data_IF_422360637614
#
_entry.id   IF_422360637614
#
_cell.length_a   1.000
_cell.length_b   1.000
_cell.length_c   1.000
_cell.angle_alpha   90.00
_cell.angle_beta   90.00
_cell.angle_gamma   90.00
#
_symmetry.space_group_name_H-M   'P 1'
#
loop_
_entity.id
_entity.type
_entity.pdbx_description
1 polymer ?
#
# COMPACT_ATOMS: atom_id res chain seq x y z
N UNK A 1 -9.31 18.17 -0.15
CA UNK A 1 -9.06 16.89 0.00
C UNK A 1 -10.74 16.71 1.09
N UNK A 2 -11.25 15.58 1.00
CA UNK A 2 -12.81 15.54 1.78
C UNK A 2 -12.41 14.64 2.81
N UNK A 3 -13.13 14.54 3.40
CA UNK A 3 -13.14 13.50 4.81
C UNK A 3 -13.06 11.95 4.08
N UNK A 4 -13.50 11.69 3.01
CA UNK A 4 -13.79 10.77 2.69
C UNK A 4 -12.27 10.01 1.79
N UNK A 5 -11.51 10.82 1.24
CA UNK A 5 -10.27 10.79 0.60
C UNK A 5 -9.11 10.56 1.64
N UNK A 6 -9.65 11.34 2.84
CA UNK A 6 -8.55 11.28 3.83
C UNK A 6 -8.85 9.74 4.66
N UNK A 7 -9.96 8.92 4.76
CA UNK A 7 -10.23 7.89 5.67
C UNK A 7 -9.61 6.93 4.44
N UNK A 8 -9.51 7.12 2.84
CA UNK A 8 -8.32 6.07 2.28
C UNK A 8 -7.37 6.21 3.06
N UNK A 9 -6.92 7.54 2.61
CA UNK A 9 -4.76 7.38 2.86
C UNK A 9 -4.93 7.14 4.09
N UNK A 10 -5.70 7.12 5.47
CA UNK A 10 -5.35 6.61 6.62
C UNK A 10 -5.06 4.80 6.41
N UNK A 11 -6.71 4.73 5.92
CA UNK A 11 -6.64 3.22 5.37
C UNK A 11 -4.92 2.55 5.73
N UNK A 12 -4.66 3.12 4.40
CA UNK A 12 -3.27 2.83 3.42
C UNK A 12 -2.17 3.35 4.77
N UNK A 13 -2.36 4.11 5.00
CA UNK A 13 -1.36 4.14 6.37
C UNK A 13 -1.17 3.11 7.59
N UNK A 14 -2.24 2.98 7.70
CA UNK A 14 -2.27 1.48 8.78
C UNK A 14 -2.35 0.07 7.75
N UNK A 15 -2.65 0.31 7.02
CA UNK A 15 -1.96 -1.17 6.51
C UNK A 15 -0.78 -1.57 6.43
N UNK A 16 -0.02 0.25 5.77
CA UNK A 16 1.78 -0.47 5.43
C UNK A 16 2.21 -0.61 6.92
N UNK A 17 2.07 0.21 7.95
CA UNK A 17 2.11 -0.06 9.31
C UNK A 17 2.04 -1.46 9.65
N UNK A 18 0.92 -2.05 9.02
CA UNK A 18 0.61 -3.89 9.30
C UNK A 18 1.41 -4.41 8.90
N UNK A 19 1.37 -4.38 7.34
CA UNK A 19 2.34 -5.34 6.47
C UNK A 19 3.78 -4.93 7.35
N UNK A 20 4.44 -3.70 7.59
CA UNK A 20 5.52 -3.89 7.97
C UNK A 20 5.86 -4.81 9.61
N UNK A 21 4.68 -5.01 10.31
CA UNK A 21 5.10 -6.00 11.69
C UNK A 21 5.38 -7.29 11.09
N UNK A 22 4.92 -7.62 10.02
CA UNK A 22 5.42 -8.97 9.58
C UNK A 22 6.62 -9.09 8.96
N UNK A 23 7.49 -8.31 9.41
CA UNK A 23 9.20 -8.23 9.80
C UNK A 23 9.79 -7.29 10.20
N UNK A 24 9.63 -7.86 11.56
CA UNK A 24 10.41 -7.79 12.53
C UNK A 24 11.67 -7.03 12.64
N UNK A 25 12.62 -7.69 11.89
CA UNK A 25 13.54 -8.30 11.96
C UNK A 25 14.11 -7.56 9.89
N UNK A 26 15.26 -7.81 9.91
CA UNK A 26 15.49 -7.55 8.41
C UNK A 26 14.85 -8.09 7.37
N UNK A 27 14.55 -7.75 6.25
CA UNK A 27 13.94 -8.18 5.26
C UNK A 27 14.25 -8.61 3.97
N UNK A 28 14.59 -10.72 3.91
CA UNK A 28 14.99 -11.02 3.04
C UNK A 28 14.03 -11.82 2.02
N UNK A 29 14.28 -11.81 1.06
CA UNK A 29 13.12 -12.28 -0.15
C UNK A 29 13.55 -14.38 0.40
N UNK A 30 13.92 -14.80 0.72
CA UNK A 30 14.33 -16.08 0.90
C UNK A 30 13.08 -16.26 1.99
N UNK A 31 12.99 -15.72 3.24
CA UNK A 31 12.40 -15.78 4.44
C UNK A 31 11.00 -15.88 3.96
N UNK A 32 10.64 -14.82 2.91
CA UNK A 32 9.26 -14.45 2.43
C UNK A 32 8.95 -15.46 1.43
N UNK A 33 9.80 -15.99 0.95
CA UNK A 33 9.94 -16.55 -0.88
C UNK A 33 9.66 -17.99 -0.07
N UNK A 34 9.84 -18.68 0.90
CA UNK A 34 9.75 -19.89 1.88
C UNK A 34 8.66 -20.36 2.76
N UNK A 35 7.93 -19.30 2.90
CA UNK A 35 7.10 -19.24 4.04
C UNK A 35 5.76 -19.06 3.58
N UNK A 36 4.80 -19.84 2.60
CA UNK A 36 3.50 -20.24 2.37
C UNK A 36 2.42 -18.76 3.32
N UNK A 37 2.62 -19.16 4.92
CA UNK A 37 1.53 -18.05 5.36
C UNK A 37 1.95 -16.60 5.38
N UNK A 38 3.33 -16.07 4.99
CA UNK A 38 3.80 -15.18 5.01
C UNK A 38 3.56 -14.39 3.78
N UNK A 39 3.74 -14.87 2.60
CA UNK A 39 2.88 -14.97 1.32
C UNK A 39 1.99 -14.18 1.41
N UNK A 40 0.74 -15.51 1.23
CA UNK A 40 -0.53 -15.06 1.74
C UNK A 40 -1.05 -13.95 2.10
N UNK A 41 -0.14 -13.88 3.32
CA UNK A 41 -0.73 -12.44 4.33
C UNK A 41 -0.21 -11.51 3.56
N UNK A 42 1.23 -10.88 3.16
CA UNK A 42 1.37 -10.03 2.18
C UNK A 42 0.72 -9.64 0.96
N UNK A 43 0.46 -11.01 0.37
CA UNK A 43 -0.38 -10.63 -0.77
C UNK A 43 -1.70 -9.72 -0.38
N UNK A 44 -2.94 -10.35 0.81
CA UNK A 44 -3.95 -9.31 0.94
C UNK A 44 -3.71 -7.91 1.53
N UNK A 45 -2.36 -8.04 2.25
CA UNK A 45 -2.05 -6.68 2.10
C UNK A 45 -2.06 -5.59 0.84
N UNK A 46 -1.40 -6.17 0.29
CA UNK A 46 -0.88 -5.48 -1.13
C UNK A 46 -2.67 -5.31 -1.86
N UNK A 47 -3.59 -6.62 -1.27
CA UNK A 47 -4.93 -5.78 -2.21
C UNK A 47 -5.44 -5.24 -1.68
N UNK A 48 -5.39 -4.78 -0.16
CA UNK A 48 -6.54 -3.85 0.71
C UNK A 48 -5.58 -2.54 0.29
N UNK A 49 -4.27 -2.58 0.04
CA UNK A 49 -3.70 -1.26 -0.27
C UNK A 49 -3.76 -0.75 -1.63
N UNK A 50 -4.06 -1.39 -2.59
CA UNK A 50 -4.21 -0.91 -4.11
C UNK A 50 -5.98 -1.08 -3.87
N UNK A 51 -6.75 -1.24 -3.19
CA UNK A 51 -8.31 -1.61 -3.19
C UNK A 51 -8.30 0.36 -2.52
N UNK A 52 -7.46 0.54 -1.46
CA UNK A 52 -8.03 1.83 -0.99
C UNK A 52 -7.51 3.03 -1.20
N UNK A 53 -5.98 2.89 -2.53
CA UNK A 53 -5.50 3.87 -3.46
C UNK A 53 -6.64 3.86 -4.50
N UNK A 54 -7.25 2.69 -5.23
CA UNK A 54 -7.79 2.68 -6.09
C UNK A 54 -9.22 3.61 -5.89
N UNK A 55 -9.84 3.71 -4.37
CA UNK A 55 -11.07 4.25 -3.92
C UNK A 55 -10.70 5.85 -3.61
N UNK A 56 -9.67 6.14 -3.37
CA UNK A 56 -9.06 7.44 -3.04
C UNK A 56 -9.02 7.84 -4.47
N UNK A 57 -8.30 7.38 -5.73
CA UNK A 57 -8.29 8.15 -6.67
C UNK A 57 -9.88 8.23 -7.42
N UNK A 58 -10.22 7.52 -7.42
CA UNK A 58 -11.83 7.56 -7.87
C UNK A 58 -12.94 8.52 -7.16
N UNK A 59 -12.28 9.46 -6.25
CA UNK A 59 -13.05 10.53 -5.35
C UNK A 59 -12.68 11.98 -6.11
N UNK A 60 -11.52 11.84 -5.91
CA UNK A 60 -10.80 13.31 -7.06
C UNK A 60 -9.05 13.50 -7.18
N UNK A 61 -9.20 13.63 -8.15
CA UNK A 61 -7.90 13.46 -8.43
C UNK A 61 -6.75 14.57 -8.16
N UNK A 62 -7.70 15.76 -6.78
CA UNK A 62 -6.62 16.74 -6.51
C UNK A 62 -5.24 16.53 -5.66
N UNK A 63 -4.95 15.51 -5.33
CA UNK A 63 -3.83 15.06 -5.21
C UNK A 63 -3.36 13.36 -5.59
N UNK A 64 -2.44 13.61 -6.47
CA UNK A 64 -2.00 12.34 -7.12
C UNK A 64 -1.01 11.29 -6.40
N UNK A 65 -1.23 10.10 -6.07
CA UNK A 65 -0.18 9.67 -5.64
C UNK A 65 0.45 9.13 -6.84
N UNK A 66 1.73 8.62 -6.79
CA UNK A 66 2.91 9.05 -7.75
C UNK A 66 3.25 6.94 -7.81
N UNK A 67 3.02 6.37 -7.13
CA UNK A 67 3.24 4.96 -6.86
C UNK A 67 1.74 4.04 -7.25
N UNK A 68 0.59 5.11 -7.65
CA UNK A 68 -0.77 4.28 -7.30
C UNK A 68 -0.84 3.41 -8.75
N UNK A 69 -0.14 3.46 -10.10
CA UNK A 69 -0.08 2.97 -11.14
C UNK A 69 0.68 1.30 -10.64
N UNK A 70 1.41 1.07 -10.27
CA UNK A 70 1.87 0.04 -9.69
C UNK A 70 1.50 -0.99 -9.05
N UNK A 71 0.90 0.36 -7.58
CA UNK A 71 -0.02 -0.48 -6.45
C UNK A 71 -1.09 -1.12 -7.08
N UNK A 72 -2.06 -0.61 -7.90
CA UNK A 72 -3.09 -0.98 -7.73
C UNK A 72 -2.95 -2.18 -9.33
N UNK A 73 -1.73 -2.01 -10.16
CA UNK A 73 -1.88 -2.87 -10.74
C UNK A 73 -1.18 -4.32 -9.98
N UNK A 74 -0.44 -4.17 -9.32
CA UNK A 74 -0.51 -5.49 -8.26
C UNK A 74 -1.55 -6.31 -8.03
N UNK A 75 -2.28 -5.31 -6.92
CA UNK A 75 -3.69 -5.26 -6.62
C UNK A 75 -4.40 -6.34 -7.60
N UNK A 76 -4.38 -5.85 -8.78
CA UNK A 76 -5.58 -6.47 -9.71
C UNK A 76 -4.83 -7.93 -10.31
N UNK A 77 -3.62 -8.34 -10.30
CA UNK A 77 -3.07 -9.49 -10.62
C UNK A 77 -3.31 -10.51 -9.67
N UNK A 78 -3.11 -10.17 -8.42
CA UNK A 78 -2.94 -10.87 -7.04
C UNK A 78 -4.89 -11.04 -6.99
N UNK A 79 -5.93 -9.93 -7.20
CA UNK A 79 -7.56 -10.21 -7.24
C UNK A 79 -7.62 -11.33 -8.53
N UNK A 80 -7.11 -10.98 -9.57
CA UNK A 80 -7.92 -11.83 -10.38
C UNK A 80 -6.75 -12.91 -11.19
N UNK A 81 -5.41 -13.28 -10.36
CA UNK A 81 -4.91 -13.93 -11.05
C UNK A 81 -3.87 -14.47 -10.28
N UNK A 82 -4.22 -14.69 -9.04
CA UNK A 82 -3.49 -15.47 -7.89
C UNK A 82 -2.72 -16.79 -8.29
N UNK A 83 -3.03 -17.26 -9.07
CA UNK A 83 -1.92 -18.79 -9.47
C UNK A 83 -0.78 -18.21 -10.33
N UNK A 84 -1.01 -16.82 -10.98
CA UNK A 84 0.16 -16.02 -11.60
C UNK A 84 0.80 -15.15 -10.61
N UNK A 85 1.00 -15.01 -9.49
CA UNK A 85 1.77 -13.74 -8.61
C UNK A 85 2.69 -14.02 -9.00
N UNK A 86 3.90 -13.56 -9.53
CA UNK A 86 5.15 -13.48 -9.70
C UNK A 86 5.79 -12.83 -8.09
N UNK A 87 6.22 -13.43 -7.44
CA UNK A 87 6.54 -13.15 -6.26
C UNK A 87 8.26 -12.54 -6.14
N UNK A 88 8.84 -12.25 -6.89
CA UNK A 88 10.35 -11.45 -7.32
C UNK A 88 9.69 -9.93 -7.20
N UNK A 89 8.52 -9.78 -8.19
CA UNK A 89 8.03 -8.52 -8.41
C UNK A 89 7.61 -8.20 -7.71
N UNK A 90 6.61 -9.13 -6.87
CA UNK A 90 5.75 -8.12 -5.50
C UNK A 90 6.66 -7.97 -5.03
N UNK A 91 7.93 -8.57 -4.22
CA UNK A 91 8.89 -8.53 -3.11
C UNK A 91 9.59 -6.77 -3.55
N UNK A 92 10.13 -7.14 -5.08
CA UNK A 92 10.48 -5.61 -5.42
C UNK A 92 9.61 -4.63 -5.14
N UNK A 93 8.66 -4.70 -5.74
CA UNK A 93 7.39 -3.58 -5.09
C UNK A 93 6.90 -3.09 -3.79
N UNK A 94 7.16 -4.33 -3.07
CA UNK A 94 7.12 -4.11 -1.73
C UNK A 94 8.59 -2.96 -1.06
N UNK A 95 9.58 -3.51 -1.66
CA UNK A 95 10.70 -3.09 -1.17
C UNK A 95 10.97 -1.41 -1.75
N UNK A 96 10.50 -1.45 -3.12
CA UNK A 96 10.94 0.00 -3.72
C UNK A 96 9.87 0.97 -3.64
N UNK A 97 8.41 0.53 -3.47
CA UNK A 97 7.70 1.59 -4.34
C UNK A 97 6.97 1.60 -2.30
N UNK A 98 6.42 0.39 -1.37
CA UNK A 98 5.64 0.63 -0.53
C UNK A 98 6.55 1.87 0.89
N UNK A 99 8.08 1.97 0.67
CA UNK A 99 8.35 2.97 0.95
C UNK A 99 7.73 3.99 0.58
N UNK A 100 8.24 4.44 -0.61
CA UNK A 100 7.74 5.74 -0.59
C UNK A 100 6.26 6.16 -0.92
N UNK A 101 5.56 5.39 -0.80
CA UNK A 101 3.92 5.53 -0.87
C UNK A 101 4.27 5.74 0.98
N UNK A 102 4.36 4.76 1.36
CA UNK A 102 4.55 5.17 3.11
C UNK A 102 4.52 6.90 3.24
N UNK A 103 5.99 7.50 2.68
CA UNK A 103 5.77 8.83 2.49
C UNK A 103 4.97 10.13 2.00
N UNK A 104 4.55 9.70 0.95
CA UNK A 104 3.68 10.11 -0.07
C UNK A 104 2.14 9.77 0.76
N UNK A 105 1.86 9.28 1.32
CA UNK A 105 0.40 9.54 2.27
C UNK A 105 0.79 10.00 3.72
N UNK A 106 1.81 10.55 4.22
CA UNK A 106 2.09 10.56 5.32
C UNK A 106 2.07 11.84 5.14
N UNK A 107 2.98 12.69 4.25
CA UNK A 107 2.53 13.82 3.60
C UNK A 107 1.66 14.72 3.24
N UNK A 108 0.66 13.69 2.69
CA UNK A 108 -0.79 14.39 1.99
C UNK A 108 -1.84 14.40 3.62
N UNK A 109 -1.50 13.68 4.23
CA UNK A 109 -2.45 13.34 5.59
C UNK A 109 -1.94 14.29 6.32
N UNK A 110 -0.67 14.95 6.46
CA UNK A 110 -0.40 15.91 7.29
C UNK A 110 -0.67 17.35 6.92
N UNK A 111 -0.93 16.95 5.45
CA UNK A 111 -1.14 18.43 4.52
C UNK A 111 -2.73 18.98 5.01
N UNK A 112 -3.56 17.88 5.29
CA UNK A 112 -4.59 17.65 5.34
C UNK A 112 -4.87 18.46 6.95
N UNK A 113 -4.19 17.58 7.88
CA UNK A 113 -4.15 17.97 9.34
C UNK A 113 -4.10 19.63 9.66
N UNK A 114 -3.13 20.18 8.81
CA UNK A 114 -2.62 21.42 8.68
C UNK A 114 -3.53 22.39 8.10
N UNK A 115 -4.07 22.23 7.14
CA UNK A 115 -5.38 22.67 6.46
C UNK A 115 -6.56 22.90 7.61
N UNK A 116 -6.58 21.73 8.35
CA UNK A 116 -7.85 21.80 9.10
C UNK A 116 -7.82 22.51 10.46
N UNK A 117 -6.62 22.72 11.18
CA UNK A 117 -5.49 23.20 12.52
C UNK A 117 -5.62 22.34 13.12
N UNK A 118 -5.38 21.12 12.49
CA UNK A 118 -5.30 20.20 13.88
C UNK A 118 -4.28 20.22 14.23
N UNK A 119 -2.83 20.65 14.03
CA UNK A 119 -1.12 20.55 14.08
C UNK A 119 -1.00 21.82 13.97
#
# INVERSE_FOLDING_TARGET
MTKEELKYLVDVQLFIDELETFFPKEKKFENFNNNVLLKRAVERMFEVIGEAIKNYKNLNNTFEISQAKEIIGLRNIIAHAYDSVDYPKLWAIFINHIPKLKTEVNSLIEKYDIHLGYK
#
